data_IF_028012060240
#
_entry.id   IF_028012060240
#
_cell.length_a   1.000
_cell.length_b   1.000
_cell.length_c   1.000
_cell.angle_alpha   90.00
_cell.angle_beta   90.00
_cell.angle_gamma   90.00
#
_symmetry.space_group_name_H-M   'P 1'
#
loop_
_entity.id
_entity.type
_entity.pdbx_description
1 polymer ?
#
# COMPACT_ATOMS: atom_id res chain seq x y z
N UNK A 1 -63.63 18.14 19.97
CA UNK A 1 -63.09 16.97 19.39
C UNK A 1 -64.07 15.26 19.19
N UNK A 2 -64.19 14.88 18.17
CA UNK A 2 -64.78 13.77 17.68
C UNK A 2 -63.99 13.10 16.64
N UNK A 3 -64.15 11.64 16.43
CA UNK A 3 -63.26 10.79 15.54
C UNK A 3 -63.49 10.63 13.81
N UNK A 4 -62.55 10.75 13.65
CA UNK A 4 -62.47 10.43 12.05
C UNK A 4 -63.05 9.01 11.47
N UNK A 5 -63.89 9.72 10.26
CA UNK A 5 -65.03 8.78 9.74
C UNK A 5 -64.59 7.79 9.09
N UNK A 6 -64.93 6.24 8.82
CA UNK A 6 -64.95 5.15 8.23
C UNK A 6 -65.78 5.47 6.52
N UNK A 7 -65.09 5.27 5.42
CA UNK A 7 -66.04 4.73 4.64
C UNK A 7 -65.51 4.17 3.52
N UNK A 8 -66.17 2.69 3.24
CA UNK A 8 -65.65 1.67 2.53
C UNK A 8 -66.70 1.81 1.07
N UNK A 9 -65.77 1.63 0.32
CA UNK A 9 -66.46 1.57 -1.32
C UNK A 9 -65.52 0.61 -1.84
N UNK A 10 -66.21 -0.16 -2.31
CA UNK A 10 -66.03 -1.91 -3.08
C UNK A 10 -65.43 -1.83 -4.41
N UNK A 11 -64.43 -2.03 -4.84
CA UNK A 11 -64.51 -3.34 -6.48
C UNK A 11 -63.76 -4.60 -6.17
N UNK A 12 -64.65 -5.14 -7.35
CA UNK A 12 -64.47 -6.87 -7.39
C UNK A 12 -63.31 -7.07 -8.55
N UNK A 13 -62.83 -8.32 -8.14
CA UNK A 13 -61.74 -8.58 -8.95
C UNK A 13 -63.09 -9.39 -10.14
N UNK A 14 -62.73 -9.69 -11.61
CA UNK A 14 -62.98 -11.08 -12.63
C UNK A 14 -61.96 -11.95 -12.83
N UNK A 15 -62.81 -13.14 -12.53
CA UNK A 15 -62.06 -14.52 -13.03
C UNK A 15 -62.43 -15.07 -14.17
N UNK A 16 -61.74 -15.14 -15.29
CA UNK A 16 -62.23 -16.17 -16.32
C UNK A 16 -61.35 -17.24 -16.39
N UNK A 17 -62.09 -18.72 -17.07
CA UNK A 17 -61.73 -19.61 -16.80
C UNK A 17 -60.54 -20.20 -18.04
N UNK A 18 -59.84 -21.48 -18.07
CA UNK A 18 -59.08 -22.60 -18.61
C UNK A 18 -59.88 -23.14 -19.70
N UNK A 19 -59.66 -22.82 -20.69
CA UNK A 19 -60.09 -23.93 -21.88
C UNK A 19 -58.60 -24.74 -21.77
N UNK A 20 -58.61 -26.00 -22.45
CA UNK A 20 -57.79 -26.99 -22.64
C UNK A 20 -57.99 -27.55 -24.27
N UNK A 21 -56.68 -27.44 -25.15
CA UNK A 21 -56.77 -27.97 -26.27
C UNK A 21 -55.62 -28.50 -26.53
N UNK A 22 -55.38 -29.76 -27.46
CA UNK A 22 -53.70 -30.34 -27.18
C UNK A 22 -53.38 -29.52 -28.41
N UNK A 23 -51.96 -29.39 -28.52
CA UNK A 23 -50.74 -29.45 -29.56
C UNK A 23 -50.36 -30.47 -29.74
N UNK A 24 -50.16 -30.77 -30.50
CA UNK A 24 -49.50 -31.88 -31.39
C UNK A 24 -47.77 -31.52 -31.54
N UNK A 25 -47.03 -32.78 -30.94
CA UNK A 25 -45.61 -32.29 -31.42
C UNK A 25 -45.38 -32.74 -32.70
N UNK A 26 -44.88 -31.76 -33.28
CA UNK A 26 -44.84 -31.67 -34.83
C UNK A 26 -43.03 -31.81 -34.45
N UNK A 27 -42.05 -32.90 -35.35
CA UNK A 27 -40.96 -33.49 -35.09
C UNK A 27 -40.41 -32.39 -36.66
N UNK A 28 -39.55 -31.54 -36.44
CA UNK A 28 -38.70 -30.18 -37.47
C UNK A 28 -37.97 -31.49 -37.83
N UNK A 29 -37.52 -32.18 -38.53
CA UNK A 29 -35.64 -32.48 -39.42
C UNK A 29 -35.37 -31.50 -39.73
N UNK A 30 -34.55 -31.44 -39.15
CA UNK A 30 -33.36 -30.14 -39.87
C UNK A 30 -32.07 -30.94 -40.56
N UNK A 31 -32.24 -30.62 -41.99
CA UNK A 31 -31.34 -31.38 -42.46
C UNK A 31 -30.06 -30.77 -42.68
N UNK A 32 -28.92 -31.37 -41.92
CA UNK A 32 -27.61 -31.09 -42.23
C UNK A 32 -26.82 -31.20 -43.39
N UNK A 33 -26.62 -29.32 -43.76
CA UNK A 33 -26.25 -28.45 -45.15
C UNK A 33 -24.77 -28.10 -44.23
N UNK A 34 -23.79 -28.66 -44.50
CA UNK A 34 -22.26 -27.99 -44.66
C UNK A 34 -21.96 -27.32 -44.95
N UNK A 35 -22.01 -25.89 -44.07
CA UNK A 35 -21.51 -24.61 -44.90
C UNK A 35 -19.95 -24.34 -45.02
N UNK A 36 -19.74 -24.29 -45.85
CA UNK A 36 -18.43 -23.67 -46.31
C UNK A 36 -18.31 -22.41 -45.42
N UNK A 37 -16.78 -22.55 -44.83
CA UNK A 37 -15.99 -21.39 -44.40
C UNK A 37 -15.92 -20.47 -45.14
N UNK A 38 -16.11 -19.08 -44.84
CA UNK A 38 -15.77 -17.90 -45.01
C UNK A 38 -14.65 -17.43 -46.18
N UNK A 39 -14.20 -17.36 -46.21
CA UNK A 39 -12.21 -17.17 -46.70
C UNK A 39 -12.22 -15.77 -46.55
N UNK A 40 -11.94 -15.40 -45.47
CA UNK A 40 -11.08 -13.82 -45.23
C UNK A 40 -10.27 -13.59 -46.05
N UNK A 41 -9.64 -12.16 -46.73
CA UNK A 41 -8.91 -12.15 -47.69
C UNK A 41 -7.73 -11.72 -46.41
N UNK A 42 -7.15 -12.11 -46.16
CA UNK A 42 -5.30 -11.27 -45.60
C UNK A 42 -4.92 -10.42 -46.10
N UNK A 43 -5.19 -9.41 -46.00
CA UNK A 43 -4.63 -8.11 -46.12
C UNK A 43 -3.56 -7.60 -45.13
N UNK A 44 -2.58 -8.54 -44.83
CA UNK A 44 -1.38 -8.08 -43.80
C UNK A 44 -0.72 -6.91 -44.31
N UNK A 45 -1.12 -5.65 -44.12
CA UNK A 45 -0.12 -5.01 -44.78
C UNK A 45 1.00 -4.52 -43.56
N UNK A 46 2.10 -5.08 -43.86
CA UNK A 46 3.41 -5.33 -43.09
C UNK A 46 3.94 -3.17 -42.56
N UNK A 47 3.67 -2.97 -42.02
CA UNK A 47 4.21 -1.77 -41.12
C UNK A 47 6.21 -2.01 -40.62
N UNK A 48 7.01 -2.51 -41.74
CA UNK A 48 8.08 -1.99 -40.61
C UNK A 48 8.91 -2.47 -42.16
N UNK A 49 9.52 -1.41 -43.07
CA UNK A 49 10.67 -1.54 -44.19
C UNK A 49 11.75 -0.84 -43.09
N UNK A 50 12.71 -1.65 -42.42
CA UNK A 50 14.16 -1.86 -41.77
C UNK A 50 14.90 -3.04 -41.97
N UNK A 51 14.88 -2.99 -43.55
CA UNK A 51 16.12 -3.96 -43.77
C UNK A 51 17.08 -3.83 -43.29
N UNK A 52 17.71 -4.41 -42.57
CA UNK A 52 19.05 -5.63 -42.00
C UNK A 52 18.62 -5.80 -40.76
N UNK A 53 19.01 -7.38 -40.94
CA UNK A 53 19.44 -8.04 -39.89
C UNK A 53 20.56 -7.94 -39.12
N UNK A 54 20.84 -7.24 -38.09
CA UNK A 54 21.79 -7.05 -37.52
C UNK A 54 22.00 -8.46 -36.56
N UNK A 55 22.91 -9.24 -36.70
CA UNK A 55 22.35 -10.27 -36.08
C UNK A 55 23.15 -9.57 -33.92
N UNK A 56 22.54 -10.23 -33.68
CA UNK A 56 22.91 -9.41 -31.85
C UNK A 56 24.92 -10.00 -32.17
N UNK A 57 25.88 -9.30 -32.31
CA UNK A 57 27.40 -9.17 -31.83
C UNK A 57 27.77 -9.75 -30.91
N UNK A 58 27.61 -11.08 -30.49
CA UNK A 58 28.37 -11.39 -28.67
C UNK A 58 29.73 -10.96 -28.76
N UNK A 59 30.02 -9.85 -28.47
CA UNK A 59 31.21 -9.67 -27.81
C UNK A 59 32.05 -11.04 -27.00
N UNK A 60 33.06 -11.33 -27.35
CA UNK A 60 33.32 -12.53 -27.01
C UNK A 60 34.59 -12.03 -25.49
N UNK A 61 33.39 -11.81 -24.44
CA UNK A 61 34.13 -11.82 -23.17
C UNK A 61 34.16 -13.28 -22.70
N UNK A 62 35.18 -13.30 -23.16
CA UNK A 62 36.72 -14.70 -22.53
C UNK A 62 37.83 -13.62 -21.78
N UNK A 63 37.35 -12.41 -20.81
CA UNK A 63 38.83 -12.28 -20.12
C UNK A 63 39.81 -13.86 -19.41
N UNK A 64 40.64 -14.14 -20.17
CA UNK A 64 41.56 -15.40 -19.51
C UNK A 64 41.65 -14.92 -17.95
N UNK A 65 40.91 -14.85 -16.87
CA UNK A 65 41.11 -15.29 -15.30
C UNK A 65 40.37 -15.65 -14.76
N UNK A 66 40.68 -16.19 -13.74
CA UNK A 66 39.67 -16.72 -13.03
C UNK A 66 38.37 -16.57 -12.41
N UNK A 67 37.33 -16.82 -12.36
CA UNK A 67 36.18 -16.00 -12.44
C UNK A 67 36.12 -15.32 -11.45
N UNK A 68 35.54 -14.34 -11.39
CA UNK A 68 35.76 -13.02 -10.06
C UNK A 68 34.78 -13.68 -9.00
N UNK A 69 35.43 -13.86 -7.55
CA UNK A 69 34.65 -14.08 -6.82
C UNK A 69 33.08 -14.00 -6.41
N UNK A 70 32.18 -14.87 -6.55
CA UNK A 70 30.34 -14.54 -6.05
C UNK A 70 30.81 -13.66 -5.31
N UNK A 71 29.84 -12.38 -5.78
CA UNK A 71 29.80 -10.84 -4.83
C UNK A 71 29.05 -11.38 -3.54
N UNK A 72 29.98 -11.26 -2.66
CA UNK A 72 29.70 -11.63 -0.96
C UNK A 72 28.25 -10.45 -0.94
N UNK A 73 27.40 -11.00 -0.45
CA UNK A 73 25.93 -9.78 0.24
C UNK A 73 26.65 -9.13 1.30
N UNK A 74 26.46 -7.67 0.90
CA UNK A 74 26.91 -7.00 1.62
C UNK A 74 26.98 -6.85 3.80
N UNK A 75 27.43 -6.57 4.28
CA UNK A 75 27.44 -6.68 5.48
C UNK A 75 26.01 -6.57 6.41
N UNK A 76 25.07 -5.66 5.36
CA UNK A 76 23.62 -5.45 5.49
C UNK A 76 22.70 -6.41 5.43
N UNK A 77 23.57 -7.26 4.84
CA UNK A 77 22.27 -8.89 4.43
C UNK A 77 22.80 -10.04 4.87
N UNK A 78 24.21 -9.69 5.55
CA UNK A 78 24.62 -10.84 6.41
C UNK A 78 24.30 -11.65 7.25
N UNK A 79 23.36 -10.51 8.36
CA UNK A 79 22.89 -10.51 9.71
C UNK A 79 21.51 -10.02 9.98
N UNK A 80 20.37 -10.53 9.79
CA UNK A 80 19.44 -10.24 9.93
C UNK A 80 18.67 -11.47 11.11
N UNK A 81 19.18 -11.93 12.20
CA UNK A 81 18.82 -12.72 13.29
C UNK A 81 19.56 -12.10 14.45
N UNK A 82 19.43 -11.14 14.79
CA UNK A 82 19.71 -10.68 16.20
C UNK A 82 19.17 -9.62 17.22
N UNK A 83 19.28 -9.25 18.26
CA UNK A 83 18.89 -7.98 18.88
C UNK A 83 19.25 -6.88 18.64
N UNK A 84 18.72 -5.54 17.49
CA UNK A 84 19.58 -4.64 17.06
C UNK A 84 19.79 -3.74 18.56
N UNK A 85 21.83 -4.14 18.64
CA UNK A 85 22.61 -3.06 19.77
C UNK A 85 22.21 -1.27 19.38
N UNK A 86 22.54 -0.67 20.30
CA UNK A 86 22.84 0.78 20.22
C UNK A 86 24.15 1.07 18.86
N UNK A 87 25.50 0.29 19.73
CA UNK A 87 26.69 0.54 19.04
C UNK A 87 26.11 -0.08 17.33
N UNK A 88 25.63 -0.78 16.99
CA UNK A 88 25.49 -1.41 15.74
C UNK A 88 24.93 -0.04 14.85
N UNK A 89 24.15 0.49 15.10
CA UNK A 89 23.15 1.67 15.04
C UNK A 89 24.44 3.07 14.62
N UNK A 90 25.04 3.28 15.39
CA UNK A 90 25.93 4.27 16.01
C UNK A 90 27.08 3.84 14.61
N UNK A 91 27.53 2.60 14.38
CA UNK A 91 28.96 2.62 13.57
C UNK A 91 27.69 2.11 12.00
N UNK A 92 26.57 2.04 11.89
CA UNK A 92 26.01 1.90 10.29
C UNK A 92 25.98 3.80 10.59
N UNK A 93 25.61 4.59 11.13
CA UNK A 93 25.54 5.96 11.10
C UNK A 93 26.79 6.63 10.35
N UNK A 94 27.82 5.94 11.45
CA UNK A 94 29.54 6.22 10.73
C UNK A 94 29.77 6.50 9.74
N UNK A 95 29.26 5.02 9.30
CA UNK A 95 29.66 4.64 8.06
C UNK A 95 29.15 5.55 6.46
N UNK A 96 27.88 5.37 6.70
CA UNK A 96 27.09 6.30 5.86
C UNK A 96 27.26 7.80 6.12
N UNK A 97 27.67 8.41 6.58
CA UNK A 97 28.34 9.52 7.12
C UNK A 97 29.73 9.71 6.22
N UNK A 98 30.65 8.94 6.41
CA UNK A 98 31.95 8.89 5.57
C UNK A 98 31.67 8.85 3.82
N UNK A 99 30.60 7.54 3.75
CA UNK A 99 30.00 7.66 2.66
C UNK A 99 29.60 9.09 1.74
N UNK A 100 29.01 9.48 2.54
CA UNK A 100 28.03 10.80 1.98
C UNK A 100 29.46 11.84 1.84
N UNK A 101 29.88 12.33 2.66
CA UNK A 101 31.55 12.85 2.91
C UNK A 101 32.03 12.54 1.25
N UNK A 102 32.51 11.57 1.43
CA UNK A 102 33.11 11.22 -0.15
C UNK A 102 32.96 11.30 -1.40
N UNK A 103 31.04 11.01 -1.55
CA UNK A 103 30.24 11.55 -2.44
C UNK A 103 30.22 13.13 -2.81
N UNK A 104 30.44 13.59 -1.48
CA UNK A 104 29.85 15.67 -1.29
C UNK A 104 31.38 15.99 -2.49
N UNK A 105 32.65 15.27 -1.79
CA UNK A 105 33.57 15.47 -2.52
C UNK A 105 34.01 15.09 -3.61
N UNK A 106 33.86 14.08 -4.25
CA UNK A 106 33.52 13.77 -5.20
C UNK A 106 32.50 14.63 -6.66
N UNK A 107 31.19 14.92 -5.55
CA UNK A 107 30.36 15.70 -6.74
C UNK A 107 31.27 17.49 -6.44
N UNK A 108 32.27 17.67 -5.61
CA UNK A 108 32.28 19.09 -5.63
C UNK A 108 33.61 19.38 -6.93
N UNK A 109 34.50 17.85 -6.86
CA UNK A 109 35.48 17.76 -7.81
C UNK A 109 34.76 17.76 -9.62
N UNK A 110 33.56 17.21 -9.55
CA UNK A 110 33.00 17.33 -10.78
C UNK A 110 32.48 18.68 -11.31
N UNK A 111 32.24 19.16 -10.11
CA UNK A 111 31.78 20.93 -10.46
C UNK A 111 32.43 21.80 -10.75
N UNK A 112 34.24 21.95 -10.61
CA UNK A 112 34.83 22.35 -10.75
C UNK A 112 35.84 22.35 -12.18
N UNK A 113 35.21 20.81 -12.59
CA UNK A 113 36.05 20.65 -13.74
C UNK A 113 34.65 21.17 -15.42
N UNK A 114 34.00 21.56 -14.87
CA UNK A 114 33.78 23.04 -15.99
C UNK A 114 32.66 22.30 -17.32
N UNK A 115 31.94 20.66 -16.43
CA UNK A 115 31.44 19.95 -18.00
C UNK A 115 30.08 20.59 -18.11
N UNK A 116 29.72 21.51 -19.08
CA UNK A 116 28.38 21.86 -19.62
C UNK A 116 28.11 20.88 -19.93
N UNK A 117 27.15 20.00 -19.15
CA UNK A 117 26.06 19.19 -19.85
C UNK A 117 24.81 19.84 -19.89
N UNK A 118 24.23 20.20 -20.74
CA UNK A 118 22.97 20.54 -21.08
C UNK A 118 21.72 19.87 -19.79
N UNK A 119 21.90 19.42 -19.17
CA UNK A 119 20.94 18.54 -18.39
C UNK A 119 20.27 19.17 -17.32
N UNK A 120 19.62 18.77 -16.51
CA UNK A 120 18.54 19.12 -15.55
C UNK A 120 19.00 20.62 -14.48
N UNK A 121 17.91 21.62 -14.70
CA UNK A 121 18.43 22.68 -13.99
C UNK A 121 18.84 22.63 -12.12
N UNK A 122 20.04 22.49 -11.67
CA UNK A 122 21.09 21.75 -11.00
C UNK A 122 19.50 22.67 -9.44
N UNK A 123 19.77 22.19 -8.20
CA UNK A 123 18.89 22.16 -6.99
C UNK A 123 19.03 23.90 -6.62
N UNK A 124 18.64 24.73 -6.72
CA UNK A 124 18.41 25.91 -6.23
C UNK A 124 18.94 26.47 -4.36
N UNK A 125 19.07 25.13 -3.98
CA UNK A 125 18.66 25.25 -2.29
C UNK A 125 20.21 23.98 -2.23
N UNK A 126 21.09 24.92 -0.59
CA UNK A 126 22.43 23.92 -0.65
C UNK A 126 22.28 23.22 0.93
N UNK A 127 21.69 23.77 1.36
CA UNK A 127 20.68 23.37 3.03
C UNK A 127 19.32 22.95 3.33
N UNK A 128 19.11 22.06 3.61
CA UNK A 128 17.52 22.10 4.13
C UNK A 128 17.40 22.01 5.80
N UNK A 129 16.62 22.74 6.67
CA UNK A 129 16.79 23.08 7.83
C UNK A 129 15.12 22.41 8.58
N UNK A 130 14.98 21.69 9.46
CA UNK A 130 13.54 21.96 9.83
C UNK A 130 13.84 23.52 11.42
N UNK A 131 12.98 24.07 10.91
CA UNK A 131 12.12 25.46 12.09
C UNK A 131 10.95 25.11 12.88
N UNK A 132 10.85 25.38 13.91
CA UNK A 132 9.68 25.64 14.68
C UNK A 132 9.30 27.29 14.30
N UNK A 133 8.38 27.54 13.82
CA UNK A 133 8.03 29.07 13.57
C UNK A 133 6.37 29.03 13.90
N UNK A 134 6.00 29.64 15.19
CA UNK A 134 4.62 29.98 15.36
C UNK A 134 4.02 28.28 15.99
N UNK A 135 4.92 27.66 16.54
CA UNK A 135 4.15 26.54 17.12
C UNK A 135 4.15 25.40 16.38
N UNK A 136 4.33 25.91 14.71
CA UNK A 136 4.66 24.62 13.57
C UNK A 136 5.66 24.38 13.38
N UNK A 137 6.28 23.36 13.20
CA UNK A 137 7.63 23.04 12.38
C UNK A 137 7.15 23.27 11.25
N UNK A 138 8.37 23.87 10.20
CA UNK A 138 8.65 24.30 9.19
C UNK A 138 9.66 23.59 8.01
N UNK A 139 9.77 23.31 7.15
CA UNK A 139 11.00 23.10 6.53
C UNK A 139 11.54 24.04 5.56
N UNK A 140 13.06 24.21 5.83
CA UNK A 140 13.24 25.87 5.20
C UNK A 140 14.35 24.83 4.06
N UNK A 141 13.93 25.51 2.68
CA UNK A 141 15.34 25.46 1.77
C UNK A 141 16.14 26.20 1.94
N UNK A 142 17.42 27.02 2.17
CA UNK A 142 18.29 27.66 2.75
C UNK A 142 17.24 28.53 3.56
N UNK A 143 17.08 29.96 2.94
CA UNK A 143 16.26 31.28 3.59
C UNK A 143 14.59 30.61 3.56
N UNK A 144 14.09 29.49 2.49
CA UNK A 144 12.52 30.16 2.06
C UNK A 144 12.21 28.28 2.89
N UNK A 145 11.11 28.88 3.22
CA UNK A 145 9.89 27.70 3.69
C UNK A 145 9.57 27.01 3.02
N UNK A 146 9.02 25.71 2.39
CA UNK A 146 8.92 24.37 1.46
C UNK A 146 7.06 25.09 1.19
N UNK A 147 7.02 24.80 0.22
CA UNK A 147 5.54 25.23 0.04
C UNK A 147 4.99 23.93 -1.20
N UNK A 148 3.27 24.18 -0.50
CA UNK A 148 2.35 22.98 -0.86
C UNK A 148 2.61 23.12 -2.94
N UNK A 149 2.85 22.21 -3.35
CA UNK A 149 2.98 22.60 -4.99
C UNK A 149 1.65 23.25 -5.92
N UNK A 150 1.05 23.14 -5.12
CA UNK A 150 -0.91 23.50 -5.87
C UNK A 150 -1.10 24.83 -5.34
N UNK A 151 -1.53 24.66 -3.58
CA UNK A 151 -1.87 26.18 -3.37
C UNK A 151 -1.16 26.98 -3.10
N UNK A 152 0.59 26.76 -3.15
CA UNK A 152 1.49 27.71 -2.87
C UNK A 152 1.63 28.03 -1.07
N UNK A 153 1.11 27.85 -0.54
CA UNK A 153 1.18 27.83 1.07
C UNK A 153 2.42 26.87 1.49
N UNK A 154 2.34 27.88 3.14
CA UNK A 154 3.78 27.17 3.14
C UNK A 154 3.38 25.46 4.22
N UNK A 155 3.94 24.90 3.83
CA UNK A 155 3.86 23.14 5.20
C UNK A 155 3.91 23.60 6.22
N UNK A 156 3.22 23.09 6.91
CA UNK A 156 2.95 23.54 8.57
C UNK A 156 3.11 22.23 8.84
N UNK A 157 3.73 21.67 9.61
CA UNK A 157 3.32 20.08 10.44
C UNK A 157 3.48 20.66 11.69
N UNK A 158 1.93 19.78 12.63
CA UNK A 158 2.16 19.86 14.04
C UNK A 158 3.21 19.92 14.98
N UNK A 159 3.54 20.20 15.86
CA UNK A 159 4.71 20.29 16.69
C UNK A 159 5.30 19.10 17.63
N UNK A 160 3.88 18.37 17.43
CA UNK A 160 3.92 16.57 17.93
C UNK A 160 4.66 16.10 17.16
N UNK A 161 4.78 16.39 15.64
CA UNK A 161 5.51 15.45 14.42
C UNK A 161 6.67 15.94 14.07
N UNK A 162 7.75 15.88 14.89
CA UNK A 162 9.50 16.22 14.54
C UNK A 162 10.06 15.17 13.41
N UNK A 163 9.50 14.16 13.95
CA UNK A 163 9.87 12.80 13.32
C UNK A 163 9.69 12.86 11.96
N UNK A 164 8.74 13.24 11.34
CA UNK A 164 7.68 13.50 9.93
C UNK A 164 8.45 14.65 9.66
N UNK A 165 8.94 15.64 10.24
CA UNK A 165 9.85 17.64 9.81
C UNK A 165 10.99 16.73 9.30
N UNK A 166 11.70 15.83 10.47
CA UNK A 166 13.10 15.71 10.24
C UNK A 166 13.03 14.32 8.61
N UNK A 167 12.43 13.71 8.59
CA UNK A 167 12.13 13.02 7.31
C UNK A 167 11.60 13.37 6.09
N UNK A 168 10.62 14.87 6.16
CA UNK A 168 10.88 15.69 5.43
C UNK A 168 11.73 16.43 4.77
N UNK A 169 12.60 16.85 5.51
CA UNK A 169 14.21 17.49 5.61
C UNK A 169 15.37 16.80 4.96
N UNK A 170 15.24 15.51 5.25
CA UNK A 170 16.15 14.07 4.75
C UNK A 170 15.28 14.04 3.08
N UNK A 171 14.05 13.82 3.18
CA UNK A 171 14.04 14.04 1.21
C UNK A 171 14.42 14.94 0.69
N UNK A 172 14.31 15.99 0.98
CA UNK A 172 14.44 17.13 0.24
C UNK A 172 15.87 17.34 0.07
N UNK A 173 16.90 16.78 1.01
CA UNK A 173 18.41 16.91 0.95
C UNK A 173 19.09 16.03 0.50
N UNK A 174 17.97 15.15 -0.08
CA UNK A 174 18.92 13.90 -1.66
C UNK A 174 18.00 14.39 -2.76
N UNK A 175 17.21 15.69 -2.55
CA UNK A 175 16.82 15.74 -4.26
C UNK A 175 18.29 16.27 -4.73
N UNK A 176 18.49 16.24 -5.90
CA UNK A 176 19.86 16.42 -6.65
C UNK A 176 19.22 17.90 -7.72
N UNK A 177 18.25 17.81 -8.09
CA UNK A 177 18.03 18.65 -9.23
C UNK A 177 16.14 19.07 -8.73
N UNK A 178 16.08 20.19 -9.46
CA UNK A 178 14.75 20.94 -9.41
C UNK A 178 13.24 20.09 -10.21
N UNK A 179 13.92 19.18 -11.31
CA UNK A 179 13.27 18.29 -11.99
C UNK A 179 13.07 16.81 -10.71
N UNK A 180 13.69 16.97 -10.31
CA UNK A 180 13.40 15.56 -9.20
C UNK A 180 12.70 16.38 -8.52
N UNK A 181 12.54 17.32 -7.76
CA UNK A 181 11.59 17.92 -6.66
C UNK A 181 10.08 17.84 -7.58
N UNK A 182 9.80 17.97 -8.72
CA UNK A 182 8.70 17.40 -9.40
C UNK A 182 8.59 15.99 -9.67
N UNK A 183 8.96 15.25 -9.47
CA UNK A 183 8.80 13.72 -9.19
C UNK A 183 7.98 13.12 -8.10
N UNK A 184 7.05 12.65 -8.15
CA UNK A 184 6.20 12.06 -6.92
C UNK A 184 6.81 10.89 -5.83
N UNK A 185 7.53 9.87 -7.09
CA UNK A 185 8.30 8.30 -6.53
C UNK A 185 9.61 9.16 -5.77
N UNK A 186 10.15 10.47 -6.20
CA UNK A 186 11.18 11.40 -5.30
C UNK A 186 10.89 12.14 -4.07
N UNK A 187 9.65 12.29 -4.42
CA UNK A 187 8.98 13.40 -2.75
C UNK A 187 8.01 12.33 -2.33
N UNK A 188 7.62 11.26 -1.66
CA UNK A 188 6.58 10.29 -1.32
C UNK A 188 6.03 11.11 -0.15
N UNK A 189 7.25 11.58 0.48
CA UNK A 189 6.41 11.86 2.10
C UNK A 189 5.92 13.50 1.73
N UNK A 190 6.54 13.94 1.22
CA UNK A 190 6.01 15.56 0.65
C UNK A 190 4.46 15.65 -0.10
N UNK A 191 4.21 14.41 -1.19
CA UNK A 191 2.93 14.55 -1.33
C UNK A 191 2.28 13.72 -0.66
N UNK A 192 2.52 12.66 0.49
CA UNK A 192 1.83 12.50 1.70
C UNK A 192 0.79 13.40 2.73
N UNK A 193 2.03 14.19 2.84
CA UNK A 193 2.01 15.20 3.86
C UNK A 193 0.64 16.75 2.93
N UNK A 194 1.32 16.52 2.04
CA UNK A 194 0.64 17.91 0.94
C UNK A 194 -1.32 16.69 1.32
N UNK A 195 -1.10 15.57 0.75
CA UNK A 195 -2.49 14.82 0.69
C UNK A 195 -3.07 14.70 2.23
N UNK A 196 -2.72 14.91 3.32
CA UNK A 196 -3.27 14.90 4.62
C UNK A 196 -3.95 16.31 4.69
N UNK A 197 -2.90 17.72 4.50
CA UNK A 197 -3.48 18.87 4.27
C UNK A 197 -4.67 19.41 3.54
N UNK A 198 -4.56 18.50 2.54
CA UNK A 198 -5.84 18.85 1.31
C UNK A 198 -6.95 18.18 1.93
N UNK A 199 -6.92 17.15 2.39
CA UNK A 199 -8.05 16.45 3.14
C UNK A 199 -8.33 17.16 3.90
N UNK A 200 -7.72 18.01 4.88
CA UNK A 200 -7.91 18.93 6.29
C UNK A 200 -8.95 20.03 5.79
N UNK A 201 -8.46 20.42 4.82
CA UNK A 201 -8.85 21.78 3.93
C UNK A 201 -10.31 21.67 3.58
N UNK A 202 -10.07 20.21 3.02
CA UNK A 202 -11.42 19.90 2.35
C UNK A 202 -12.23 19.93 2.66
N UNK A 203 -12.19 19.17 4.29
CA UNK A 203 -12.79 18.72 5.34
C UNK A 203 -13.82 20.34 5.62
N UNK A 204 -12.86 21.12 5.91
CA UNK A 204 -13.10 22.54 6.60
C UNK A 204 -14.61 22.99 5.62
N UNK A 205 -14.58 22.39 4.21
CA UNK A 205 -14.86 23.46 2.97
C UNK A 205 -15.94 22.25 2.95
N UNK A 206 -16.60 20.84 3.45
CA UNK A 206 -17.38 20.10 3.17
C UNK A 206 -17.49 19.44 2.19
N UNK A 207 -15.99 19.51 1.19
CA UNK A 207 -15.70 18.80 0.45
C UNK A 207 -15.89 17.23 0.29
N UNK A 208 -14.93 16.62 -1.23
CA UNK A 208 -15.24 15.34 -1.41
C UNK A 208 -14.17 14.57 -1.61
N UNK A 209 -13.13 14.81 -0.38
CA UNK A 209 -12.35 13.79 -1.04
C UNK A 209 -12.06 12.93 -0.12
N UNK A 210 -12.13 13.59 1.19
CA UNK A 210 -13.08 12.31 2.37
C UNK A 210 -13.94 10.94 2.25
N UNK A 211 -15.12 11.63 1.91
CA UNK A 211 -15.96 10.60 1.09
C UNK A 211 -15.42 9.64 -0.05
N UNK A 212 -14.70 10.62 -0.98
CA UNK A 212 -13.90 9.57 -1.84
C UNK A 212 -13.05 8.45 -1.47
N UNK A 213 -12.34 9.10 -0.36
CA UNK A 213 -11.40 7.90 0.20
C UNK A 213 -12.26 6.53 0.80
N UNK A 214 -13.08 7.04 1.56
CA UNK A 214 -14.06 6.11 2.26
C UNK A 214 -14.35 5.19 1.47
N UNK A 215 -15.08 5.37 0.24
CA UNK A 215 -15.74 5.05 -0.67
C UNK A 215 -14.18 4.02 -1.34
N UNK A 216 -13.03 4.61 -1.91
CA UNK A 216 -12.34 3.83 -2.47
C UNK A 216 -11.56 2.07 -1.32
N UNK A 217 -11.33 2.90 -0.21
CA UNK A 217 -11.13 2.06 0.79
C UNK A 217 -11.83 0.97 1.51
N UNK A 218 -13.19 1.40 1.78
CA UNK A 218 -14.60 0.32 1.64
C UNK A 218 -14.34 -0.64 0.64
N UNK A 219 -13.89 -0.91 -0.82
CA UNK A 219 -13.83 -1.73 -1.54
C UNK A 219 -12.96 -2.91 -1.30
N UNK A 220 -11.79 -1.62 -0.33
CA UNK A 220 -10.86 -3.20 0.28
C UNK A 220 -11.46 -4.23 1.12
N UNK A 221 -12.37 -3.45 2.08
CA UNK A 221 -12.97 -4.36 2.83
C UNK A 221 -13.60 -5.68 2.02
N UNK A 222 -14.35 -5.39 0.93
CA UNK A 222 -15.12 -6.39 -0.12
C UNK A 222 -14.23 -7.39 -0.79
N UNK A 223 -13.00 -7.20 -0.63
CA UNK A 223 -11.76 -7.37 -1.19
C UNK A 223 -10.71 -8.17 -0.45
N UNK A 224 -10.86 -7.81 1.34
CA UNK A 224 -9.60 -7.84 1.56
C UNK A 224 -8.10 -8.71 1.46
N UNK A 225 -7.13 -8.86 1.32
CA UNK A 225 -6.22 -9.62 0.77
C UNK A 225 -6.27 -10.32 1.98
N UNK A 226 -6.02 -9.91 2.95
CA UNK A 226 -5.76 -11.19 4.37
C UNK A 226 -7.10 -11.98 4.88
N UNK A 227 -8.30 -11.30 4.38
CA UNK A 227 -9.57 -12.51 4.54
C UNK A 227 -9.44 -13.03 3.05
N UNK A 228 -8.49 -13.39 2.06
CA UNK A 228 -8.43 -14.36 0.70
C UNK A 228 -7.87 -15.08 0.97
N UNK A 229 -7.94 -16.46 1.27
CA UNK A 229 -7.48 -17.67 1.43
C UNK A 229 -7.23 -18.37 0.55
N UNK A 230 -6.33 -19.14 -0.12
CA UNK A 230 -6.23 -20.31 -0.95
C UNK A 230 -7.05 -21.36 -0.23
N UNK A 231 -7.62 -22.58 -1.40
CA UNK A 231 -8.63 -23.28 -0.91
C UNK A 231 -7.71 -24.17 -0.15
N UNK A 232 -8.67 -25.27 0.60
CA UNK A 232 -8.15 -26.13 1.47
C UNK A 232 -7.10 -27.12 1.04
N UNK A 233 -5.78 -27.32 1.51
CA UNK A 233 -4.82 -27.92 1.51
C UNK A 233 -5.30 -29.26 1.29
N UNK A 234 -4.68 -30.26 -0.15
CA UNK A 234 -4.55 -31.17 -0.43
C UNK A 234 -3.11 -32.09 -0.29
N UNK A 235 -3.63 -33.46 0.45
CA UNK A 235 -2.43 -34.38 0.71
C UNK A 235 -1.18 -34.07 0.07
N UNK A 236 -1.05 -33.79 -1.80
CA UNK A 236 0.17 -33.48 -2.29
C UNK A 236 0.70 -32.27 -2.09
N UNK A 237 0.13 -31.27 -1.51
CA UNK A 237 0.19 -30.05 -1.76
C UNK A 237 1.58 -30.04 -0.86
N UNK A 238 2.15 -28.88 -1.42
CA UNK A 238 3.42 -28.26 -0.10
C UNK A 238 3.34 -27.24 0.94
N UNK A 239 4.11 -28.45 2.04
CA UNK A 239 3.90 -27.88 3.36
C UNK A 239 5.21 -26.85 3.70
N UNK A 240 5.09 -25.99 4.52
CA UNK A 240 6.44 -25.72 5.04
C UNK A 240 7.27 -25.99 6.00
N UNK A 241 8.01 -25.68 6.53
CA UNK A 241 8.98 -26.49 7.72
C UNK A 241 8.16 -26.99 8.95
N UNK A 242 7.13 -26.10 9.16
CA UNK A 242 6.56 -26.32 10.37
C UNK A 242 5.37 -27.45 9.72
N UNK A 243 4.88 -27.80 9.05
CA UNK A 243 3.82 -28.78 8.19
C UNK A 243 3.03 -27.86 8.13
N UNK A 244 2.60 -26.76 7.89
CA UNK A 244 1.33 -25.98 7.85
C UNK A 244 1.22 -25.61 6.03
N UNK A 245 0.60 -25.76 5.61
CA UNK A 245 0.11 -25.29 4.51
C UNK A 245 -0.05 -23.67 4.50
N UNK A 246 -0.05 -23.45 3.16
CA UNK A 246 -0.12 -21.86 2.64
C UNK A 246 -1.85 -21.27 3.17
N UNK A 247 -2.76 -22.08 3.39
CA UNK A 247 -4.05 -21.60 4.08
C UNK A 247 -3.95 -21.46 5.80
N UNK A 248 -3.24 -22.45 5.89
CA UNK A 248 -3.29 -22.25 7.26
C UNK A 248 -1.93 -21.23 8.00
N UNK A 249 -1.10 -20.61 7.25
CA UNK A 249 -0.46 -20.07 7.97
C UNK A 249 -1.56 -18.29 7.36
N UNK A 250 -1.99 -18.41 6.30
CA UNK A 250 -2.72 -17.41 5.97
C UNK A 250 -3.51 -16.57 6.96
N UNK A 251 -4.79 -18.27 7.22
CA UNK A 251 -5.88 -17.81 8.63
C UNK A 251 -5.27 -17.72 9.84
N UNK A 252 -4.09 -17.76 10.21
CA UNK A 252 -2.77 -17.79 11.50
C UNK A 252 -2.64 -16.16 11.26
N UNK A 253 -2.21 -15.77 10.05
CA UNK A 253 -1.59 -14.56 10.15
C UNK A 253 -2.92 -12.96 9.90
N UNK A 254 -3.94 -13.77 9.71
CA UNK A 254 -5.44 -13.15 9.42
C UNK A 254 -5.76 -12.77 10.81
N UNK A 255 -5.94 -14.13 11.73
CA UNK A 255 -6.54 -14.04 13.32
C UNK A 255 -6.18 -12.88 14.53
N UNK A 256 -4.68 -13.20 14.03
CA UNK A 256 -3.67 -12.15 15.15
C UNK A 256 -4.17 -10.88 14.31
N UNK A 257 -4.37 -10.24 13.55
CA UNK A 257 -4.80 -9.01 13.07
C UNK A 257 -5.94 -8.82 13.50
N UNK A 258 -7.24 -9.79 13.14
CA UNK A 258 -8.58 -9.31 13.50
C UNK A 258 -9.20 -9.43 14.71
N UNK A 259 -8.36 -10.01 15.52
CA UNK A 259 -8.44 -10.59 17.01
C UNK A 259 -8.48 -9.31 17.33
N UNK A 260 -6.83 -8.74 16.93
CA UNK A 260 -6.73 -7.37 17.79
C UNK A 260 -8.10 -6.12 17.27
N UNK A 261 -8.18 -5.99 16.14
CA UNK A 261 -8.96 -4.97 15.85
C UNK A 261 -10.27 -5.61 16.31
N UNK A 262 -10.85 -6.53 16.06
CA UNK A 262 -12.48 -7.07 16.75
C UNK A 262 -12.24 -6.62 18.66
N UNK A 263 -10.85 -6.55 19.05
CA UNK A 263 -11.02 -6.50 20.52
C UNK A 263 -11.16 -4.69 21.13
N UNK A 264 -10.33 -4.42 20.01
CA UNK A 264 -9.54 -2.73 20.25
C UNK A 264 -10.41 -1.59 19.28
N UNK A 265 -10.82 -1.99 18.09
CA UNK A 265 -11.25 -1.51 17.06
C UNK A 265 -12.73 -1.05 17.12
N UNK A 266 -13.15 -2.17 16.67
CA UNK A 266 -14.58 -2.59 16.41
C UNK A 266 -14.75 -3.76 17.18
N UNK A 267 -15.22 -3.38 18.44
CA UNK A 267 -15.69 -4.36 19.56
C UNK A 267 -16.62 -5.35 19.28
N UNK A 268 -16.62 -6.81 19.47
CA UNK A 268 -17.95 -7.62 18.68
C UNK A 268 -18.30 -7.75 17.37
N UNK A 269 -17.86 -7.17 16.25
CA UNK A 269 -17.51 -7.55 14.68
C UNK A 269 -16.74 -8.86 14.74
N UNK A 270 -17.53 -9.50 13.71
CA UNK A 270 -17.08 -10.91 13.40
C UNK A 270 -16.63 -10.67 11.26
N UNK A 271 -15.54 -11.05 11.23
CA UNK A 271 -15.01 -11.12 9.82
C UNK A 271 -15.28 -12.52 9.17
N UNK A 272 -15.47 -12.38 7.95
CA UNK A 272 -15.02 -14.07 7.52
C UNK A 272 -14.28 -13.86 6.12
N UNK A 273 -14.09 -14.97 6.03
CA UNK A 273 -13.19 -14.89 4.12
C UNK A 273 -14.03 -14.28 3.49
N UNK A 274 -13.14 -13.92 2.15
CA UNK A 274 -13.74 -12.83 1.50
C UNK A 274 -14.62 -13.78 0.00
N UNK A 275 -13.66 -15.19 0.05
CA UNK A 275 -13.85 -16.12 -0.78
C UNK A 275 -14.47 -17.23 -0.23
N UNK A 276 -15.36 -18.25 -1.15
CA UNK A 276 -15.59 -19.33 -0.88
C UNK A 276 -15.20 -20.45 -1.31
N UNK A 277 -14.85 -21.76 -1.08
CA UNK A 277 -14.47 -22.59 -1.28
C UNK A 277 -15.45 -23.29 -3.25
N UNK A 278 -14.39 -22.31 -3.99
CA UNK A 278 -15.21 -22.80 -5.55
C UNK A 278 -15.56 -21.60 -6.07
N UNK A 279 -15.42 -20.56 -5.52
CA UNK A 279 -16.03 -19.19 -6.06
C UNK A 279 -14.79 -18.09 -5.69
N UNK A 280 -14.33 -17.51 -7.32
CA UNK A 280 -13.23 -16.14 -7.48
C UNK A 280 -14.10 -14.84 -7.28
N UNK A 281 -15.55 -15.26 -6.86
CA UNK A 281 -16.75 -14.13 -6.65
C UNK A 281 -16.62 -14.09 -5.03
N UNK A 282 -16.20 -12.33 -4.65
CA UNK A 282 -16.16 -11.94 -3.44
C UNK A 282 -17.73 -12.42 -2.28
N UNK A 283 -17.62 -12.84 -1.36
CA UNK A 283 -19.02 -12.70 -0.75
C UNK A 283 -18.80 -11.29 0.01
N UNK A 284 -20.16 -10.90 0.45
CA UNK A 284 -20.42 -9.82 1.33
C UNK A 284 -19.86 -10.27 2.87
N UNK A 285 -19.16 -8.95 3.93
CA UNK A 285 -19.43 -9.73 5.51
C UNK A 285 -20.83 -9.53 6.34
N UNK A 286 -21.09 -9.79 7.22
CA UNK A 286 -22.53 -9.75 7.78
C UNK A 286 -22.78 -7.91 8.00
N UNK A 287 -24.01 -8.09 7.60
CA UNK A 287 -25.23 -7.28 8.03
C UNK A 287 -24.46 -5.88 9.06
N UNK A 288 -23.87 -4.93 8.93
CA UNK A 288 -24.04 -3.56 10.16
C UNK A 288 -21.91 -3.55 10.44
N UNK A 289 -21.07 -4.87 9.80
CA UNK A 289 -19.96 -4.82 9.91
C UNK A 289 -19.00 -3.71 8.73
N UNK A 290 -19.71 -3.81 7.65
CA UNK A 290 -19.91 -2.65 6.55
C UNK A 290 -20.06 -1.05 7.14
N UNK A 291 -21.01 -0.87 7.45
CA UNK A 291 -21.03 0.49 7.93
C UNK A 291 -20.27 0.64 9.55
N UNK A 292 -20.26 -0.32 10.51
CA UNK A 292 -19.34 0.11 11.36
C UNK A 292 -17.88 0.50 10.96
N UNK A 293 -17.58 -0.04 9.93
CA UNK A 293 -16.05 0.07 9.44
C UNK A 293 -16.36 1.53 8.71
N UNK A 294 -16.78 1.37 8.06
CA UNK A 294 -17.48 3.01 7.02
C UNK A 294 -17.33 4.15 8.05
N UNK A 295 -18.19 4.08 8.93
CA UNK A 295 -18.32 5.23 10.05
C UNK A 295 -16.88 5.47 11.10
N UNK A 296 -16.37 4.30 10.92
CA UNK A 296 -15.22 4.62 11.92
C UNK A 296 -14.06 5.58 11.37
N UNK A 297 -13.74 4.57 9.70
CA UNK A 297 -13.12 5.42 8.81
C UNK A 297 -13.21 7.13 8.29
N UNK A 298 -14.32 7.66 8.81
CA UNK A 298 -15.33 8.50 8.21
C UNK A 298 -14.78 9.62 9.23
N UNK A 299 -14.57 9.03 10.30
CA UNK A 299 -14.31 9.97 11.47
C UNK A 299 -12.75 9.77 11.61
N UNK A 300 -11.96 9.17 10.93
CA UNK A 300 -10.19 9.30 10.88
C UNK A 300 -10.22 10.71 11.03
N UNK A 301 -9.41 11.29 11.61
CA UNK A 301 -8.13 12.48 11.57
C UNK A 301 -7.71 12.58 9.98
N UNK A 302 -7.75 13.59 9.70
CA UNK A 302 -6.66 13.89 8.23
C UNK A 302 -5.33 13.22 7.82
N UNK A 303 -4.54 12.93 8.89
CA UNK A 303 -3.60 12.74 9.09
C UNK A 303 -3.44 11.06 8.78
N UNK A 304 -4.44 10.50 9.72
CA UNK A 304 -4.76 9.03 9.82
C UNK A 304 -5.40 8.59 9.33
N UNK A 305 -6.40 9.43 8.29
CA UNK A 305 -6.84 9.12 6.60
C UNK A 305 -5.96 8.65 5.62
N UNK A 306 -5.22 9.48 5.74
CA UNK A 306 -4.12 10.00 4.29
C UNK A 306 -3.12 8.71 4.94
N UNK A 307 -2.56 8.28 6.08
CA UNK A 307 -2.14 7.26 6.28
C UNK A 307 -2.38 5.65 5.95
N UNK A 308 -4.06 5.86 6.82
CA UNK A 308 -4.86 4.60 5.75
C UNK A 308 -4.97 4.45 4.79
N UNK A 309 -5.37 5.00 3.84
CA UNK A 309 -5.16 4.82 2.56
C UNK A 309 -3.96 4.62 1.95
N UNK A 310 -2.84 5.26 2.24
CA UNK A 310 -1.86 4.78 2.05
C UNK A 310 -1.30 3.49 2.00
N UNK A 311 -2.05 3.38 3.21
CA UNK A 311 -1.23 1.48 3.23
C UNK A 311 -2.47 0.34 3.01
N UNK A 312 -3.96 0.68 2.77
CA UNK A 312 -4.55 0.10 2.11
C UNK A 312 -4.43 -0.16 0.73
N UNK A 313 -3.84 1.09 0.24
CA UNK A 313 -3.58 1.05 -1.54
C UNK A 313 -2.81 0.04 -1.67
N UNK A 314 -1.36 0.00 -0.93
CA UNK A 314 0.02 -0.58 -0.62
C UNK A 314 -0.30 -2.00 -0.34
N UNK A 315 -1.00 -2.36 0.59
CA UNK A 315 -1.07 -3.89 1.27
C UNK A 315 -2.12 -4.17 0.86
N UNK A 316 -2.98 -3.75 -0.35
CA UNK A 316 -4.49 -3.95 -0.72
C UNK A 316 -5.12 -4.73 0.51
N UNK A 317 -5.40 -4.23 1.87
CA UNK A 317 -5.62 -4.93 2.62
C UNK A 317 -6.11 -3.46 3.59
N UNK A 318 -7.35 -3.25 4.00
CA UNK A 318 -8.13 -2.36 5.05
C UNK A 318 -7.50 -2.77 6.32
N UNK A 319 -7.46 -4.20 6.60
CA UNK A 319 -7.44 -4.65 7.92
C UNK A 319 -6.08 -4.35 8.64
N UNK A 320 -5.36 -4.59 7.56
CA UNK A 320 -3.70 -4.47 8.01
C UNK A 320 -3.76 -3.52 8.48
N UNK A 321 -3.80 -2.63 6.94
CA UNK A 321 -3.28 -1.01 7.28
C UNK A 321 -4.49 -0.47 8.35
N UNK A 322 -5.26 -1.01 8.59
CA UNK A 322 -5.98 -0.24 10.13
C UNK A 322 -4.72 -0.57 11.69
N UNK A 323 -4.45 -1.91 11.05
CA UNK A 323 -3.94 -2.59 12.66
C UNK A 323 -2.53 -1.86 12.18
N UNK A 324 -1.73 -1.64 11.34
CA UNK A 324 -0.61 -0.75 11.43
C UNK A 324 -0.72 0.43 11.73
N UNK A 325 -2.16 1.10 11.46
CA UNK A 325 -2.50 3.05 11.68
C UNK A 325 -2.91 3.17 13.12
N UNK A 326 -3.51 2.34 13.96
CA UNK A 326 -4.13 2.12 15.33
C UNK A 326 -2.55 1.90 16.30
N UNK A 327 -1.60 0.63 15.78
CA UNK A 327 -0.40 0.89 16.42
C UNK A 327 0.06 2.50 16.25
N UNK A 328 0.42 3.06 15.18
CA UNK A 328 1.14 4.07 15.20
C UNK A 328 0.27 5.92 15.63
N UNK A 329 -1.00 5.86 15.28
CA UNK A 329 -1.53 6.73 15.42
C UNK A 329 -1.53 7.93 16.65
N UNK A 330 -1.67 8.94 16.88
CA UNK A 330 -1.55 9.63 17.72
C UNK A 330 -3.12 10.56 17.89
N UNK A 331 -3.78 10.60 17.17
CA UNK A 331 -5.21 11.19 17.32
C UNK A 331 -6.25 10.18 17.41
N UNK A 332 -7.49 10.33 18.32
CA UNK A 332 -8.41 9.67 18.44
C UNK A 332 -9.23 9.79 17.12
N UNK A 333 -10.02 8.50 16.49
CA UNK A 333 -10.45 7.21 17.32
C UNK A 333 -9.29 6.49 16.96
N UNK A 334 -7.89 7.04 16.27
CA UNK A 334 -7.08 5.51 16.11
C UNK A 334 -5.94 5.61 16.68
N UNK A 335 -5.76 6.50 17.75
CA UNK A 335 -4.60 6.50 18.95
C UNK A 335 -5.17 6.44 20.12
N UNK A 336 -4.17 6.03 21.12
CA UNK A 336 -4.53 5.10 22.50
C UNK A 336 -4.86 3.99 22.34
N UNK A 337 -5.19 3.26 21.20
CA UNK A 337 -5.48 2.13 21.15
C UNK A 337 -4.10 0.58 21.36
N UNK A 338 -3.60 1.27 21.88
CA UNK A 338 -2.28 0.16 21.67
C UNK A 338 -2.17 0.03 23.23
N UNK A 339 -2.03 -1.50 23.31
CA UNK A 339 -1.97 -2.19 24.51
C UNK A 339 -1.03 -1.43 25.18
N UNK A 340 -0.94 -0.90 26.79
CA UNK A 340 0.02 -0.78 27.96
C UNK A 340 1.26 -1.15 27.89
N UNK A 341 2.29 -1.70 27.32
CA UNK A 341 2.98 -2.40 27.33
C UNK A 341 4.32 -2.12 28.25
N UNK A 342 4.72 -2.86 29.39
CA UNK A 342 5.94 -2.76 30.56
C UNK A 342 6.94 -2.36 29.81
N UNK A 343 8.02 -1.24 30.34
CA UNK A 343 9.37 -1.55 29.65
C UNK A 343 9.90 -2.73 29.48
N UNK A 344 9.62 -3.19 30.53
CA UNK A 344 10.87 -4.82 30.72
C UNK A 344 10.07 -5.56 29.70
N UNK A 345 8.98 -5.74 29.04
CA UNK A 345 8.34 -6.80 27.94
C UNK A 345 9.20 -6.39 26.34
N UNK A 346 9.57 -5.17 26.36
CA UNK A 346 9.60 -4.70 25.16
C UNK A 346 10.83 -5.42 24.45
N UNK A 347 11.43 -6.06 25.24
CA UNK A 347 12.63 -7.75 24.83
C UNK A 347 11.84 -8.62 24.64
N UNK A 348 10.31 -9.25 24.62
CA UNK A 348 9.77 -10.43 24.94
C UNK A 348 9.51 -10.31 23.71
N UNK A 349 9.40 -11.97 22.75
CA UNK A 349 9.26 -12.04 21.27
C UNK A 349 7.31 -11.77 21.42
N UNK A 350 6.80 -12.05 22.33
CA UNK A 350 5.00 -11.51 22.46
C UNK A 350 4.57 -10.73 22.46
N UNK A 351 5.14 -9.55 22.83
CA UNK A 351 4.90 -8.07 23.23
C UNK A 351 5.63 -7.45 21.72
N UNK A 352 5.89 -7.98 20.81
CA UNK A 352 6.48 -7.65 19.55
C UNK A 352 5.20 -5.98 19.18
N UNK A 353 6.03 -4.77 18.41
CA UNK A 353 5.07 -3.56 18.10
C UNK A 353 4.53 -4.27 16.59
N UNK A 354 3.83 -4.04 16.05
CA UNK A 354 2.92 -4.55 14.67
C UNK A 354 3.64 -2.86 13.98
N UNK A 355 4.76 -3.02 13.54
CA UNK A 355 5.61 -2.38 12.76
C UNK A 355 5.54 -2.43 11.39
N UNK A 356 5.94 -1.97 10.36
CA UNK A 356 6.29 -1.72 8.70
C UNK A 356 6.55 -3.33 8.76
N UNK A 357 7.41 -4.16 9.13
CA UNK A 357 7.52 -5.46 8.50
C UNK A 357 6.84 -6.34 8.82
N UNK A 358 5.93 -6.29 9.97
CA UNK A 358 4.73 -7.55 10.27
C UNK A 358 3.91 -6.85 9.83
N UNK A 359 3.49 -5.50 9.15
CA UNK A 359 2.75 -5.27 8.29
C UNK A 359 2.72 -5.91 6.58
N UNK A 360 4.14 -5.40 6.36
CA UNK A 360 4.56 -6.02 4.97
C UNK A 360 4.64 -7.67 4.90
N UNK A 361 4.67 -8.23 6.04
CA UNK A 361 5.02 -10.01 5.88
C UNK A 361 3.33 -10.22 6.03
N UNK A 362 2.61 -9.71 6.73
CA UNK A 362 0.62 -10.07 6.95
C UNK A 362 0.43 -9.72 5.49
N UNK A 363 0.89 -8.79 4.37
CA UNK A 363 0.45 -8.52 3.09
C UNK A 363 0.80 -9.12 1.91
N UNK A 364 1.90 -9.99 2.47
CA UNK A 364 2.66 -10.66 1.39
C UNK A 364 3.06 -12.53 2.09
N UNK A 365 2.53 -12.58 2.47
CA UNK A 365 2.15 -14.40 3.15
C UNK A 365 2.08 -15.19 1.77
N UNK A 366 1.66 -15.09 0.93
CA UNK A 366 1.60 -15.23 -0.74
C UNK A 366 2.54 -15.56 -1.28
N UNK A 367 3.35 -14.26 -1.42
CA UNK A 367 4.03 -13.88 -2.69
C UNK A 367 5.62 -14.56 -1.63
N UNK A 368 5.85 -13.94 -0.60
CA UNK A 368 6.51 -14.91 0.02
C UNK A 368 6.87 -16.49 -0.17
N UNK A 369 5.44 -16.86 0.40
CA UNK A 369 5.56 -18.85 0.23
C UNK A 369 5.64 -19.13 -1.34
N UNK A 370 5.45 -18.63 -2.22
CA UNK A 370 5.68 -18.44 -3.67
C UNK A 370 7.49 -18.45 -4.12
N UNK A 371 8.20 -17.32 -3.19
CA UNK A 371 9.40 -16.87 -3.96
C UNK A 371 10.13 -18.10 -3.14
N UNK A 372 9.81 -18.80 -1.76
CA UNK A 372 10.61 -19.16 -0.71
C UNK A 372 10.69 -20.95 -1.77
N UNK A 373 9.19 -20.89 -2.50
CA UNK A 373 9.22 -22.56 -3.00
C UNK A 373 9.68 -22.48 -4.35
N UNK A 374 9.63 -20.99 -4.97
CA UNK A 374 10.37 -21.30 -6.46
C UNK A 374 11.17 -19.98 -6.72
N UNK A 375 11.73 -19.95 -6.00
CA UNK A 375 12.75 -18.52 -6.00
C UNK A 375 12.21 -17.10 -6.42
N UNK A 376 13.05 -15.91 -6.17
CA UNK A 376 12.35 -14.64 -6.07
C UNK A 376 12.86 -14.42 -7.63
N UNK A 377 12.13 -13.62 -8.29
CA UNK A 377 11.99 -12.78 -9.74
C UNK A 377 12.47 -11.58 -9.76
N UNK A 378 13.79 -11.28 -10.08
CA UNK A 378 14.88 -9.93 -9.81
C UNK A 378 13.86 -9.21 -10.90
N UNK A 379 14.24 -7.67 -10.12
CA UNK A 379 14.04 -6.35 -10.32
C UNK A 379 11.89 -6.44 -10.96
N UNK A 380 11.30 -7.46 -10.01
CA UNK A 380 9.84 -7.58 -9.44
C UNK A 380 9.73 -7.79 -8.54
N UNK A 381 9.93 -9.13 -7.57
CA UNK A 381 9.68 -9.40 -6.35
C UNK A 381 10.39 -8.63 -5.08
N UNK A 382 11.20 -8.17 -5.40
CA UNK A 382 12.91 -7.47 -4.88
C UNK A 382 12.75 -5.96 -4.27
N UNK A 383 11.61 -5.58 -5.71
CA UNK A 383 11.77 -3.75 -5.87
C UNK A 383 9.86 -3.78 -5.32
N UNK A 384 9.14 -4.99 -5.17
CA UNK A 384 7.75 -4.25 -4.68
C UNK A 384 7.80 -4.38 -3.27
N UNK A 385 8.81 -5.91 -2.78
CA UNK A 385 9.05 -6.11 -1.17
C UNK A 385 9.84 -4.80 -0.60
N UNK A 386 10.71 -3.75 -1.14
CA UNK A 386 11.00 -2.67 -0.86
C UNK A 386 10.38 -1.22 -0.86
N UNK A 387 9.59 -1.76 -2.04
CA UNK A 387 8.42 -0.06 -1.83
C UNK A 387 7.38 -0.41 -1.40
N UNK A 388 6.63 -2.07 -1.09
CA UNK A 388 5.78 -1.69 -0.10
C UNK A 388 6.41 -1.10 1.73
N UNK A 389 7.46 -1.69 1.97
CA UNK A 389 8.03 -1.54 3.05
C UNK A 389 8.08 0.42 2.95
N UNK A 390 8.49 0.71 1.65
CA UNK A 390 8.61 2.57 1.61
C UNK A 390 6.94 3.20 1.85
N UNK A 391 6.15 2.16 1.24
CA UNK A 391 4.72 2.56 1.27
C UNK A 391 4.41 2.98 2.81
N UNK A 392 4.32 1.38 3.76
CA UNK A 392 3.72 1.80 5.12
C UNK A 392 4.84 2.34 5.54
N UNK A 393 5.99 2.39 5.62
CA UNK A 393 6.94 3.05 6.63
C UNK A 393 6.41 4.78 6.39
N UNK A 394 6.45 4.87 5.03
CA UNK A 394 5.77 6.67 4.93
C UNK A 394 4.52 6.42 5.56
N UNK A 395 3.35 5.94 5.79
CA UNK A 395 2.08 5.93 6.23
C UNK A 395 2.10 5.99 7.71
N UNK A 396 3.60 5.38 8.60
CA UNK A 396 4.08 4.97 9.95
C UNK A 396 4.29 6.51 10.14
N UNK A 397 5.41 6.98 9.12
CA UNK A 397 5.73 8.40 9.90
C UNK A 397 4.42 9.33 9.69
N UNK A 398 3.75 9.66 8.60
CA UNK A 398 3.05 10.39 8.89
C UNK A 398 1.66 10.10 10.18
N UNK A 399 1.18 9.39 10.37
CA UNK A 399 0.28 9.08 11.22
C UNK A 399 0.98 8.89 13.08
N UNK A 400 2.19 8.90 13.21
CA UNK A 400 3.12 8.99 14.16
C UNK A 400 3.23 10.54 14.73
N UNK A 401 3.38 10.45 16.21
CA UNK A 401 3.60 11.73 16.67
C UNK A 401 4.11 11.63 18.41
N UNK A 402 4.67 13.12 18.99
CA UNK A 402 4.79 12.71 20.12
C UNK A 402 3.85 13.01 21.03
N UNK A 403 2.64 13.30 20.56
CA UNK A 403 1.22 13.51 21.45
C UNK A 403 0.77 12.32 22.05
N UNK A 404 0.58 11.22 21.51
CA UNK A 404 0.32 9.84 21.94
C UNK A 404 0.32 9.66 23.29
N UNK A 405 -0.94 9.69 24.19
CA UNK A 405 -0.60 9.73 25.70
C UNK A 405 -1.32 8.04 25.73
#
# INVERSE_FOLDING_TARGET
MKPPTRINLAFPIPITPRTTRPVAIAALAFPHRVAAAPQIPTNIRLISSTAVFKHADVAPIVGTGPPPEPPRPSAEFAKHAGPRNADDVAARIARRRKQAEVLKAAKEVKTSAGVKNGGAKRRFWKHVSVQEVDGTLQIHLDSRSLRHPTTKEIIRLPSSKPHLATALALEWDNIASTQQATKQHLTPLTSLVCRAIDIAQDDDAEGLIRPQIVTTVMRYLDTDSLLCWAPPALETDHRNDAGESLREVQERTAADIVSYLTTHVWPGLRFHSVLDEGSIMPRHQEDGVRDVVQGWVATLHPWELAGLERAALAGKSLLAATRLVVEWSEHAPAGGLRPATPAQDRQSTDNAVFGVEEAARATSVEVAWQTDRWGEVEDTHDVEKEDLRRQLGSAVLLVSGMGRR
#
